data_IF_714936130638
#
_entry.id   IF_714936130638
#
_cell.length_a   1.000
_cell.length_b   1.000
_cell.length_c   1.000
_cell.angle_alpha   90.00
_cell.angle_beta   90.00
_cell.angle_gamma   90.00
#
_symmetry.space_group_name_H-M   'P 1'
#
loop_
_entity.id
_entity.type
_entity.pdbx_description
1 polymer ?
#
# COMPACT_ATOMS: atom_id res chain seq x y z
N UNK A 1 18.44 1.63 45.48
CA UNK A 1 17.57 2.27 45.38
C UNK A 1 15.99 2.03 45.18
N UNK A 2 14.93 1.28 45.69
CA UNK A 2 13.89 0.64 45.35
C UNK A 2 13.25 1.86 43.72
N UNK A 3 12.85 0.62 43.23
CA UNK A 3 11.73 1.21 41.50
C UNK A 3 11.13 1.89 41.88
N UNK A 4 10.71 3.05 41.19
CA UNK A 4 9.90 3.78 41.27
C UNK A 4 8.45 3.18 40.60
N UNK A 5 7.24 3.22 41.82
CA UNK A 5 5.95 2.74 41.93
C UNK A 5 5.20 3.65 40.85
N UNK A 6 5.36 3.30 39.59
CA UNK A 6 4.60 3.19 38.40
C UNK A 6 2.81 3.03 38.35
N UNK A 7 2.30 3.47 38.33
CA UNK A 7 1.18 3.17 38.15
C UNK A 7 0.40 2.64 36.94
N UNK A 8 0.75 1.61 36.35
CA UNK A 8 0.47 0.41 35.33
C UNK A 8 -1.04 1.19 34.80
N UNK A 9 -1.87 0.69 35.88
CA UNK A 9 -3.35 0.82 35.28
C UNK A 9 -3.67 1.92 35.16
N UNK A 10 -3.31 3.02 35.73
CA UNK A 10 -3.63 4.41 35.16
C UNK A 10 -2.75 4.93 33.93
N UNK A 11 -1.74 4.58 33.50
CA UNK A 11 -1.34 4.43 31.85
C UNK A 11 -1.80 3.72 30.81
N UNK A 12 -2.48 3.08 31.43
CA UNK A 12 -2.93 1.75 30.46
C UNK A 12 -4.43 3.13 30.16
N UNK A 13 -5.13 3.23 30.66
CA UNK A 13 -6.19 3.70 30.71
C UNK A 13 -6.27 5.15 29.44
N UNK A 14 -5.49 5.73 30.25
CA UNK A 14 -4.97 7.26 29.69
C UNK A 14 -4.29 6.81 28.07
N UNK A 15 -3.17 6.03 27.78
CA UNK A 15 -2.90 5.31 26.37
C UNK A 15 -4.06 5.02 25.18
N UNK A 16 -5.24 3.97 26.08
CA UNK A 16 -6.20 3.81 25.52
C UNK A 16 -6.68 4.79 24.11
N UNK A 17 -6.68 6.00 24.46
CA UNK A 17 -7.33 7.01 23.16
C UNK A 17 -6.06 6.77 22.07
N UNK A 18 -5.07 7.37 22.49
CA UNK A 18 -3.97 7.52 21.42
C UNK A 18 -4.32 6.25 20.42
N UNK A 19 -4.18 5.03 21.13
CA UNK A 19 -3.74 3.58 20.38
C UNK A 19 -5.27 3.03 20.03
N UNK A 20 -6.49 3.71 20.34
CA UNK A 20 -7.55 3.92 19.83
C UNK A 20 -7.56 4.60 18.29
N UNK A 21 -7.02 6.06 18.36
CA UNK A 21 -7.02 6.47 17.23
C UNK A 21 -5.89 6.24 16.11
N UNK A 22 -4.83 5.62 16.32
CA UNK A 22 -3.84 5.30 14.99
C UNK A 22 -4.52 3.95 15.05
N UNK A 23 -5.12 3.22 15.31
CA UNK A 23 -6.07 1.88 14.79
C UNK A 23 -7.07 2.50 14.08
N UNK A 24 -7.66 3.64 14.29
CA UNK A 24 -9.24 3.96 13.61
C UNK A 24 -8.06 4.92 12.75
N UNK A 25 -6.83 5.01 12.47
CA UNK A 25 -6.13 5.99 11.72
C UNK A 25 -5.58 4.73 10.29
N UNK A 26 -4.85 3.46 11.17
CA UNK A 26 -4.91 2.28 10.07
C UNK A 26 -5.87 2.17 9.45
N UNK A 27 -6.97 2.06 10.00
CA UNK A 27 -8.48 1.49 9.70
C UNK A 27 -8.64 2.02 8.11
N UNK A 28 -8.83 3.52 8.57
CA UNK A 28 -9.04 4.59 7.63
C UNK A 28 -8.16 4.63 6.10
N UNK A 29 -6.76 4.61 6.54
CA UNK A 29 -5.91 4.15 5.25
C UNK A 29 -6.21 3.18 4.65
N UNK A 30 -6.21 1.83 5.40
CA UNK A 30 -6.25 0.41 4.86
C UNK A 30 -7.55 0.65 3.83
N UNK A 31 -8.54 1.36 3.81
CA UNK A 31 -10.13 1.26 3.26
C UNK A 31 -9.72 2.36 2.50
N UNK A 32 -8.71 3.43 2.25
CA UNK A 32 -8.25 4.60 1.14
C UNK A 32 -7.77 3.26 0.15
N UNK A 33 -6.38 2.63 0.63
CA UNK A 33 -5.49 1.65 -0.14
C UNK A 33 -6.58 0.83 -0.92
N UNK A 34 -7.30 0.54 -0.24
CA UNK A 34 -8.41 -0.79 -1.18
C UNK A 34 -9.19 -0.21 -2.18
N UNK A 35 -9.89 1.15 -1.71
CA UNK A 35 -10.64 2.07 -3.04
C UNK A 35 -10.10 2.28 -4.15
N UNK A 36 -8.27 2.95 -3.43
CA UNK A 36 -7.40 3.17 -4.94
C UNK A 36 -6.78 1.94 -5.94
N UNK A 37 -6.93 0.57 -5.31
CA UNK A 37 -6.27 -0.61 -5.75
C UNK A 37 -7.64 -0.80 -6.75
N UNK A 38 -9.21 -0.59 -5.97
CA UNK A 38 -10.09 -0.87 -7.09
C UNK A 38 -10.25 -0.22 -8.58
N UNK A 39 -9.95 1.11 -7.86
CA UNK A 39 -10.10 2.46 -8.93
C UNK A 39 -9.03 2.07 -9.91
N UNK A 40 -8.04 1.87 -9.48
CA UNK A 40 -6.51 1.66 -10.44
C UNK A 40 -6.69 0.70 -11.91
N UNK A 41 -7.45 -0.96 -11.30
CA UNK A 41 -7.32 -1.75 -11.58
C UNK A 41 -8.61 -1.49 -12.56
N UNK A 42 -10.07 -0.27 -12.31
CA UNK A 42 -11.01 -0.33 -13.35
C UNK A 42 -10.82 0.93 -14.39
N UNK A 43 -9.54 1.45 -13.73
CA UNK A 43 -9.03 2.53 -14.87
C UNK A 43 -7.75 2.11 -15.61
N UNK A 44 -7.20 0.63 -15.53
CA UNK A 44 -6.52 0.23 -16.41
C UNK A 44 -6.99 -0.55 -17.58
N UNK A 45 -6.26 0.01 -18.73
CA UNK A 45 -6.88 -0.74 -20.00
C UNK A 45 -5.76 -1.76 -20.07
N UNK A 46 -6.38 -2.43 -21.59
CA UNK A 46 -4.71 -3.05 -21.87
C UNK A 46 -3.47 -2.56 -21.94
N UNK A 47 -2.31 -2.94 -21.62
CA UNK A 47 -1.56 -2.49 -22.24
C UNK A 47 -1.03 -2.42 -23.45
N UNK A 48 -0.78 -0.83 -24.03
CA UNK A 48 -0.25 -0.81 -25.53
C UNK A 48 0.82 -1.35 -25.46
N UNK A 49 0.82 -2.49 -26.31
CA UNK A 49 1.95 -2.95 -26.76
C UNK A 49 2.72 -2.08 -27.68
N UNK A 50 3.85 -2.30 -27.46
CA UNK A 50 4.73 -1.36 -28.46
C UNK A 50 4.52 -2.54 -29.77
N UNK A 51 4.07 -2.23 -31.07
CA UNK A 51 4.00 -2.85 -32.04
C UNK A 51 5.40 -3.37 -32.34
N UNK A 52 6.02 -2.54 -32.42
CA UNK A 52 8.11 -3.01 -32.25
C UNK A 52 8.49 -2.79 -30.58
N UNK A 53 8.91 -4.37 -30.48
CA UNK A 53 9.74 -4.77 -29.39
C UNK A 53 10.94 -4.54 -29.84
N UNK A 54 11.90 -3.89 -28.83
CA UNK A 54 13.69 -3.84 -29.24
C UNK A 54 14.09 -5.24 -28.07
N UNK A 55 14.75 -5.88 -28.47
CA UNK A 55 15.43 -6.99 -27.89
C UNK A 55 16.73 -6.44 -27.04
N UNK A 56 17.20 -6.20 -25.80
CA UNK A 56 17.25 -5.90 -24.71
C UNK A 56 19.52 -6.25 -24.87
N UNK A 57 18.89 -6.99 -25.02
CA UNK A 57 20.66 -7.99 -25.46
C UNK A 57 21.26 -7.87 -26.87
N UNK A 58 20.10 -7.95 -28.13
CA UNK A 58 20.85 -7.67 -29.46
C UNK A 58 20.72 -6.27 -30.01
N UNK A 59 19.53 -5.32 -29.42
CA UNK A 59 19.08 -4.12 -29.88
C UNK A 59 17.88 -4.82 -31.03
N UNK A 60 17.51 -5.76 -31.12
CA UNK A 60 16.65 -6.02 -32.60
C UNK A 60 15.46 -5.69 -32.66
N UNK A 61 14.49 -5.41 -33.26
CA UNK A 61 13.38 -4.66 -33.30
C UNK A 61 12.60 -5.80 -34.55
N UNK A 62 11.72 -6.13 -33.76
CA UNK A 62 10.52 -7.34 -33.59
C UNK A 62 9.34 -6.47 -33.99
N UNK A 63 8.86 -6.71 -34.44
CA UNK A 63 7.30 -6.47 -34.62
C UNK A 63 6.48 -7.65 -34.25
N UNK A 64 5.80 -7.50 -33.21
CA UNK A 64 4.92 -8.39 -32.75
C UNK A 64 3.69 -8.37 -33.34
N UNK A 65 3.28 -9.66 -34.05
CA UNK A 65 2.38 -9.58 -34.70
C UNK A 65 1.32 -10.44 -33.86
N UNK A 66 -0.01 -9.70 -32.90
CA UNK A 66 -1.02 -9.89 -32.29
C UNK A 66 -1.70 -10.78 -32.77
N UNK A 67 -1.85 -11.84 -33.22
CA UNK A 67 -3.30 -12.82 -33.53
C UNK A 67 -4.73 -12.34 -32.74
#
# INVERSE_FOLDING_TARGET
MSSPNTNLEKQKTRHAGPLSGMGAGLLFAGVLFVALIGWTVYQGGEPDGAEVQIDGRTGEASVVVTE
#
